data_IF_759427550871
#
_entry.id   IF_759427550871
#
_cell.length_a   1.000
_cell.length_b   1.000
_cell.length_c   1.000
_cell.angle_alpha   90.00
_cell.angle_beta   90.00
_cell.angle_gamma   90.00
#
_symmetry.space_group_name_H-M   'P 1'
#
loop_
_entity.id
_entity.type
_entity.pdbx_description
1 polymer ?
#
# COMPACT_ATOMS: atom_id res chain seq x y z
N UNK A 1 14.07 -4.86 -8.22
CA UNK A 1 14.04 -4.80 -9.21
C UNK A 1 14.17 -3.26 -9.62
N UNK A 2 14.87 -2.93 -10.92
CA UNK A 2 14.74 -0.97 -11.04
C UNK A 2 13.52 -1.02 -12.25
N UNK A 3 12.65 -0.41 -12.07
CA UNK A 3 11.75 0.47 -12.42
C UNK A 3 11.86 1.94 -13.23
N UNK A 4 11.78 1.92 -14.27
CA UNK A 4 11.70 3.58 -15.19
C UNK A 4 10.76 3.95 -14.81
N UNK A 5 10.28 4.87 -14.27
CA UNK A 5 9.24 5.83 -14.11
C UNK A 5 8.40 6.79 -15.32
N UNK A 6 7.45 7.04 -15.30
CA UNK A 6 6.97 7.77 -16.58
C UNK A 6 7.43 9.17 -17.13
N UNK A 7 8.06 9.79 -15.92
CA UNK A 7 8.93 10.95 -15.97
C UNK A 7 10.68 10.75 -15.66
N UNK A 8 10.98 9.75 -16.55
CA UNK A 8 12.08 8.96 -16.79
C UNK A 8 12.90 8.53 -15.40
N UNK A 9 12.94 9.21 -14.55
CA UNK A 9 13.52 8.92 -13.37
C UNK A 9 13.85 7.37 -12.94
N UNK A 10 14.79 6.96 -11.82
CA UNK A 10 14.72 4.79 -12.03
C UNK A 10 14.41 5.33 -10.39
N UNK A 11 13.97 4.58 -10.40
CA UNK A 11 13.92 3.57 -8.70
C UNK A 11 14.05 2.85 -8.80
N UNK A 12 14.31 2.19 -7.54
CA UNK A 12 14.90 0.48 -6.95
C UNK A 12 13.52 -0.22 -6.28
N UNK A 13 12.48 -0.83 -6.67
CA UNK A 13 11.77 -1.50 -5.95
C UNK A 13 12.67 -2.99 -5.21
N UNK A 14 12.91 -3.36 -3.63
CA UNK A 14 13.03 -4.09 -3.31
C UNK A 14 12.80 -4.41 -1.93
N UNK A 15 12.58 -5.28 -1.52
CA UNK A 15 11.90 -5.96 -0.14
C UNK A 15 12.49 -5.05 0.76
N UNK A 16 11.42 -4.81 1.91
CA UNK A 16 11.84 -3.94 2.85
C UNK A 16 12.60 -5.10 3.81
N UNK A 17 13.58 -4.34 4.72
CA UNK A 17 14.40 -4.91 5.53
C UNK A 17 13.95 -3.74 6.94
N UNK A 18 15.01 -4.23 7.94
CA UNK A 18 14.99 -3.72 9.50
C UNK A 18 15.25 -2.67 9.23
N UNK A 19 16.66 -2.48 8.37
CA UNK A 19 17.20 -1.15 8.06
C UNK A 19 16.40 -0.06 7.51
N UNK A 20 15.49 -0.66 6.93
CA UNK A 20 14.43 0.46 6.13
C UNK A 20 13.63 1.54 6.98
N UNK A 21 13.51 0.84 8.35
CA UNK A 21 12.11 1.68 9.75
C UNK A 21 12.51 2.87 9.69
N UNK A 22 13.85 3.12 9.81
CA UNK A 22 13.74 4.67 9.87
C UNK A 22 13.68 5.80 8.57
N UNK A 23 14.19 5.05 7.39
CA UNK A 23 14.00 5.76 5.90
C UNK A 23 12.19 5.72 5.57
N UNK A 24 11.47 4.54 5.95
CA UNK A 24 10.09 4.55 6.07
C UNK A 24 9.39 5.17 6.80
N UNK A 25 9.49 5.52 8.52
CA UNK A 25 9.09 6.89 8.90
C UNK A 25 9.71 7.87 8.85
N UNK A 26 10.64 8.25 8.17
CA UNK A 26 11.02 9.59 7.76
C UNK A 26 10.24 9.89 6.39
N UNK A 27 10.03 9.29 5.60
CA UNK A 27 9.08 9.53 4.00
C UNK A 27 7.55 9.40 5.28
N UNK A 28 6.84 8.78 5.67
CA UNK A 28 5.23 8.97 5.86
C UNK A 28 5.83 10.09 6.63
N UNK A 29 6.46 10.23 7.80
CA UNK A 29 6.07 12.07 8.38
C UNK A 29 6.37 13.07 7.50
N UNK A 30 7.20 13.00 6.07
CA UNK A 30 7.11 13.85 5.19
C UNK A 30 5.75 14.56 4.23
N UNK A 31 4.99 13.23 3.97
CA UNK A 31 3.51 13.11 3.38
C UNK A 31 2.86 14.73 3.31
N UNK A 32 2.53 14.95 2.23
CA UNK A 32 1.71 16.55 2.68
C UNK A 32 0.04 15.98 3.14
N UNK A 33 -0.52 17.27 3.43
CA UNK A 33 -1.79 16.58 3.74
C UNK A 33 -2.34 15.81 2.81
N UNK A 34 -1.92 16.19 1.60
CA UNK A 34 -3.08 15.68 0.05
C UNK A 34 -2.59 14.52 0.48
N UNK A 35 -1.45 14.30 0.35
CA UNK A 35 -0.67 12.85 -0.01
C UNK A 35 -1.63 11.68 0.93
N UNK A 36 -1.76 12.32 2.24
CA UNK A 36 -2.55 11.16 2.74
C UNK A 36 -4.36 11.68 3.29
N UNK A 37 -4.63 12.33 2.89
CA UNK A 37 -6.18 12.86 2.48
C UNK A 37 -7.15 11.75 2.67
N UNK A 38 -6.95 10.46 1.73
CA UNK A 38 -7.63 8.86 2.02
C UNK A 38 -7.07 8.58 2.90
N UNK A 39 -5.70 8.97 4.04
CA UNK A 39 -5.39 7.40 4.50
C UNK A 39 -6.29 7.95 5.89
N UNK A 40 -4.81 7.28 6.64
CA UNK A 40 -5.32 7.18 8.31
C UNK A 40 -4.29 8.07 8.96
N UNK A 41 -3.78 8.79 9.09
CA UNK A 41 -2.62 10.18 9.64
C UNK A 41 -2.80 9.76 11.20
N UNK A 42 -1.93 10.12 12.04
CA UNK A 42 -1.08 10.95 12.23
C UNK A 42 0.04 9.10 12.03
N UNK A 43 0.97 9.45 11.09
CA UNK A 43 1.79 7.91 10.66
C UNK A 43 3.15 8.37 11.67
N UNK A 44 3.03 8.06 12.89
CA UNK A 44 4.30 8.48 13.80
C UNK A 44 5.06 7.09 14.15
N UNK A 45 6.29 7.16 14.74
CA UNK A 45 7.03 5.86 14.14
C UNK A 45 6.74 4.91 15.52
N UNK A 46 5.74 5.30 16.15
CA UNK A 46 5.29 4.32 17.62
C UNK A 46 4.15 3.77 17.01
N UNK A 47 3.19 4.41 16.16
CA UNK A 47 1.90 3.47 15.50
C UNK A 47 3.22 3.33 13.85
N UNK A 48 3.72 3.20 13.64
CA UNK A 48 4.31 2.38 12.43
C UNK A 48 5.20 1.36 12.91
N UNK A 49 5.29 1.25 14.06
CA UNK A 49 6.40 -0.22 15.17
C UNK A 49 5.35 -1.17 15.66
N UNK A 50 3.71 -0.52 16.20
CA UNK A 50 2.99 -1.51 16.53
C UNK A 50 2.02 -1.94 15.47
N UNK A 51 2.24 -1.25 14.39
CA UNK A 51 1.10 -1.79 13.20
C UNK A 51 1.94 -2.62 12.05
N UNK A 52 2.67 -1.38 11.30
CA UNK A 52 3.38 -1.96 10.02
C UNK A 52 4.52 -2.68 10.46
N UNK A 53 5.22 -2.70 11.22
CA UNK A 53 7.07 -3.18 11.61
C UNK A 53 6.59 -4.32 12.51
N UNK A 54 5.43 -4.31 12.88
CA UNK A 54 4.69 -5.97 13.91
C UNK A 54 4.50 -7.01 13.39
N UNK A 55 4.98 -8.11 13.74
CA UNK A 55 4.80 -9.47 12.91
C UNK A 55 5.35 -9.43 11.30
N UNK A 56 6.44 -9.48 11.59
CA UNK A 56 7.04 -8.97 10.06
C UNK A 56 7.37 -10.62 9.46
N UNK A 57 7.04 -11.72 10.19
CA UNK A 57 7.53 -12.66 9.49
C UNK A 57 5.85 -13.01 9.09
N UNK A 58 4.93 -12.51 8.73
CA UNK A 58 3.48 -12.70 8.28
C UNK A 58 3.30 -11.50 7.06
N UNK A 59 4.41 -10.45 7.03
CA UNK A 59 4.19 -9.82 6.17
C UNK A 59 5.31 -9.64 5.24
N UNK A 60 4.97 -9.76 3.71
CA UNK A 60 5.30 -9.08 2.51
C UNK A 60 5.54 -7.96 2.48
N UNK A 61 6.99 -7.38 2.00
CA UNK A 61 6.61 -5.57 2.21
C UNK A 61 8.12 -5.16 1.22
N UNK A 62 7.17 -4.48 0.39
CA UNK A 62 8.68 -3.44 -0.46
C UNK A 62 8.74 -2.27 0.13
N UNK A 63 9.54 -1.59 -0.49
CA UNK A 63 10.17 -0.21 -0.40
C UNK A 63 10.56 0.11 -1.97
N UNK A 64 10.18 1.30 -2.70
CA UNK A 64 10.51 1.91 -4.04
C UNK A 64 11.63 2.89 -3.04
N UNK A 65 13.09 2.90 -3.71
CA UNK A 65 14.07 3.89 -3.27
C UNK A 65 14.66 4.60 -4.66
N UNK A 66 15.13 5.66 -4.60
CA UNK A 66 15.69 6.89 -5.57
C UNK A 66 16.60 7.34 -4.71
N UNK A 67 17.89 6.57 -5.22
CA UNK A 67 19.07 6.63 -4.22
C UNK A 67 18.92 6.40 -3.07
N UNK A 68 19.15 7.67 -2.11
CA UNK A 68 18.99 7.23 -0.47
C UNK A 68 17.62 7.70 -0.19
N UNK A 69 16.64 8.31 -0.85
CA UNK A 69 15.26 8.46 -1.07
C UNK A 69 13.85 7.64 -0.98
N UNK A 70 13.99 7.00 0.27
CA UNK A 70 11.84 6.53 0.06
C UNK A 70 11.06 7.35 -0.69
N UNK A 71 10.77 6.70 -1.68
CA UNK A 71 9.65 6.85 -2.78
C UNK A 71 8.00 5.89 -2.24
N UNK A 72 8.33 5.05 -1.73
CA UNK A 72 7.39 4.40 -1.28
C UNK A 72 7.29 3.15 -0.37
N UNK A 73 6.60 2.74 0.20
CA UNK A 73 6.61 1.51 1.14
C UNK A 73 5.20 0.84 0.39
N UNK A 74 4.78 -0.62 0.23
CA UNK A 74 4.05 -1.01 0.06
C UNK A 74 3.88 -2.79 1.02
N UNK A 75 2.80 -3.22 1.48
CA UNK A 75 3.07 -4.17 2.36
C UNK A 75 2.00 -5.12 2.47
N UNK A 76 1.77 -6.56 2.38
CA UNK A 76 0.78 -7.39 2.49
C UNK A 76 0.84 -8.02 3.50
N UNK A 77 -0.35 -8.03 4.95
CA UNK A 77 -0.06 -8.67 5.81
C UNK A 77 -1.17 -9.98 5.72
N UNK A 78 -1.04 -11.23 5.49
CA UNK A 78 -1.22 -12.50 5.69
C UNK A 78 -1.98 -12.39 6.82
N UNK A 79 -3.01 -13.63 6.65
CA UNK A 79 -3.76 -13.64 8.04
C UNK A 79 -3.45 -14.89 8.48
N UNK A 80 -3.52 -15.33 9.97
CA UNK A 80 -2.22 -15.76 11.03
C UNK A 80 -3.92 -17.45 10.97
N UNK A 81 -5.24 -16.87 11.05
CA UNK A 81 -5.93 -17.83 11.47
C UNK A 81 -6.13 -18.94 10.40
N UNK A 82 -6.21 -20.21 10.77
CA UNK A 82 -6.88 -21.55 10.33
C UNK A 82 -7.60 -21.01 8.62
N UNK A 83 -8.42 -20.16 9.54
CA UNK A 83 -10.12 -19.94 8.73
C UNK A 83 -9.93 -18.79 7.76
N UNK A 84 -8.65 -18.20 7.80
CA UNK A 84 -8.54 -17.07 6.91
C UNK A 84 -6.98 -17.40 6.27
N UNK A 85 -6.69 -18.74 6.30
CA UNK A 85 -5.31 -18.96 5.52
C UNK A 85 -5.99 -18.84 4.27
N UNK A 86 -4.45 -18.33 3.63
CA UNK A 86 -4.67 -17.90 2.17
C UNK A 86 -5.00 -16.47 1.91
N UNK A 87 -5.68 -15.97 2.98
CA UNK A 87 -5.96 -14.32 2.97
C UNK A 87 -5.29 -13.09 3.02
N UNK A 88 -5.45 -12.30 2.65
CA UNK A 88 -4.03 -11.25 2.96
C UNK A 88 -4.97 -9.69 2.86
N UNK A 89 -4.42 -8.70 3.54
CA UNK A 89 -4.41 -7.97 3.42
C UNK A 89 -3.82 -6.58 2.69
N UNK A 90 -3.70 -5.86 1.97
CA UNK A 90 -2.82 -4.84 1.30
C UNK A 90 -3.10 -3.59 1.68
N UNK A 91 -1.73 -2.59 1.59
CA UNK A 91 -1.73 -1.27 1.80
C UNK A 91 -0.13 -0.84 1.18
N UNK A 92 -0.41 0.49 0.74
CA UNK A 92 0.61 1.13 0.04
C UNK A 92 0.62 2.56 0.32
N UNK A 93 1.99 3.39 0.29
CA UNK A 93 1.55 5.05 0.55
C UNK A 93 3.14 5.17 -0.33
N UNK A 94 3.11 6.17 -1.27
CA UNK A 94 4.04 6.85 -2.07
C UNK A 94 3.76 8.56 -1.38
N UNK A 95 5.46 8.49 -1.75
CA UNK A 95 5.56 10.13 -1.39
C UNK A 95 5.64 10.82 -2.11
N UNK A 96 4.45 12.60 -2.60
CA UNK A 96 3.57 12.84 -3.25
C UNK A 96 4.41 13.28 -4.77
N UNK A 97 6.11 12.82 -4.24
CA UNK A 97 7.25 13.78 -5.59
C UNK A 97 6.89 12.55 -6.00
N UNK A 98 6.37 11.27 -6.05
CA UNK A 98 6.31 10.35 -7.25
C UNK A 98 4.59 9.63 -7.43
N UNK A 99 3.79 10.52 -6.97
CA UNK A 99 2.19 10.41 -7.51
C UNK A 99 2.29 10.59 -9.18
N UNK A 100 1.39 10.09 -9.68
CA UNK A 100 0.98 9.67 -11.46
C UNK A 100 2.30 9.70 -12.07
N UNK A 101 3.33 8.96 -11.99
CA UNK A 101 4.41 8.15 -12.38
C UNK A 101 4.23 7.12 -12.73
N UNK A 102 3.38 6.11 -12.30
CA UNK A 102 3.45 4.63 -12.34
C UNK A 102 3.48 4.19 -11.50
N UNK A 103 4.32 4.52 -10.31
CA UNK A 103 5.29 3.53 -9.22
C UNK A 103 4.17 2.97 -9.02
N UNK A 104 3.12 3.39 -8.30
CA UNK A 104 2.19 2.54 -7.47
C UNK A 104 1.47 1.04 -8.26
N UNK A 105 1.22 1.75 -9.49
CA UNK A 105 0.87 0.21 -10.47
C UNK A 105 2.18 -0.47 -10.37
N UNK A 106 3.19 -0.02 -10.73
CA UNK A 106 4.36 -1.11 -10.65
C UNK A 106 4.95 -1.97 -9.17
N UNK A 107 4.52 -1.15 -8.04
CA UNK A 107 4.99 -1.66 -6.78
C UNK A 107 3.71 -2.48 -6.64
N UNK A 108 2.72 -2.43 -6.89
CA UNK A 108 1.48 -3.38 -6.66
C UNK A 108 1.37 -4.35 -7.78
N UNK A 109 1.68 -4.40 -8.56
CA UNK A 109 2.10 -5.61 -9.53
C UNK A 109 3.28 -6.39 -8.72
N UNK A 110 4.48 -5.91 -8.71
CA UNK A 110 5.05 -6.60 -7.52
C UNK A 110 4.61 -7.65 -6.33
N UNK A 111 4.36 -6.63 -5.44
CA UNK A 111 3.43 -7.44 -4.57
C UNK A 111 2.25 -8.83 -4.62
N UNK A 112 1.63 -8.44 -6.11
CA UNK A 112 1.15 -9.32 -6.39
C UNK A 112 1.66 -10.83 -7.04
N UNK A 113 2.53 -10.48 -7.76
CA UNK A 113 3.78 -11.69 -7.71
C UNK A 113 4.21 -12.31 -6.65
N UNK A 114 4.86 -11.01 -5.79
CA UNK A 114 5.30 -12.58 -4.99
C UNK A 114 4.57 -12.91 -4.31
N UNK A 115 2.87 -12.36 -3.86
CA UNK A 115 2.24 -13.05 -3.13
C UNK A 115 1.81 -14.16 -3.72
N UNK A 116 1.30 -14.34 -4.68
CA UNK A 116 1.29 -15.81 -5.90
C UNK A 116 2.47 -16.69 -5.90
N UNK A 117 3.86 -16.45 -5.60
CA UNK A 117 5.19 -17.26 -5.18
C UNK A 117 4.60 -17.47 -4.03
N UNK A 118 4.68 -17.16 -2.96
CA UNK A 118 4.01 -17.41 -1.69
C UNK A 118 3.08 -17.97 -1.03
N UNK A 119 2.02 -18.39 -2.10
CA UNK A 119 0.86 -19.54 -2.03
C UNK A 119 -0.45 -18.74 -1.20
N UNK A 120 -0.39 -17.20 -1.39
CA UNK A 120 -1.56 -16.32 -0.89
C UNK A 120 -2.79 -16.58 -1.69
N UNK A 121 -3.87 -16.99 -1.70
CA UNK A 121 -4.71 -16.92 -2.19
C UNK A 121 -6.07 -15.91 -2.79
N UNK A 122 -5.76 -14.97 -1.89
CA UNK A 122 -6.56 -13.69 -1.81
C UNK A 122 -5.71 -12.53 -1.29
N UNK A 123 -5.93 -11.02 -2.24
CA UNK A 123 -5.79 -10.47 -1.44
C UNK A 123 -7.02 -9.20 -1.55
N UNK A 124 -7.01 -8.44 -0.20
CA UNK A 124 -7.81 -7.97 0.23
C UNK A 124 -7.41 -6.52 0.27
N UNK A 125 -8.39 -5.20 -0.18
CA UNK A 125 -7.94 -4.32 0.54
C UNK A 125 -8.95 -2.96 0.81
N UNK A 126 -8.90 -2.35 1.16
CA UNK A 126 -10.20 -1.33 1.70
C UNK A 126 -9.59 0.25 0.78
N UNK A 127 -10.33 1.41 0.39
CA UNK A 127 -10.28 2.05 -0.33
C UNK A 127 -11.44 3.15 -0.27
N UNK A 128 -11.05 4.47 0.27
CA UNK A 128 -12.27 5.25 0.23
C UNK A 128 -12.85 5.71 -1.00
N UNK A 129 -13.93 5.79 -1.47
CA UNK A 129 -14.95 5.86 -3.06
C UNK A 129 -14.57 7.10 -3.45
N UNK A 130 -13.81 8.12 -2.86
CA UNK A 130 -13.20 9.67 -3.60
C UNK A 130 -12.06 9.49 -4.20
N UNK A 131 -11.08 8.63 -3.68
CA UNK A 131 -10.05 8.09 -3.89
C UNK A 131 -9.59 7.44 -5.39
N UNK A 132 -10.14 8.43 -6.20
CA UNK A 132 -10.42 7.41 -7.84
C UNK A 132 -8.92 7.00 -8.15
N UNK A 133 -8.04 7.78 -7.69
CA UNK A 133 -6.76 7.68 -8.92
C UNK A 133 -5.90 6.04 -8.00
N UNK A 134 -6.13 5.89 -6.22
CA UNK A 134 -6.01 4.40 -6.07
C UNK A 134 -7.12 3.40 -6.58
N UNK A 135 -8.10 3.63 -6.35
CA UNK A 135 -9.11 2.71 -7.54
C UNK A 135 -9.01 2.49 -8.43
N UNK A 136 -8.49 3.10 -9.52
CA UNK A 136 -7.59 3.02 -10.95
C UNK A 136 -6.24 2.05 -11.00
N UNK A 137 -5.28 2.21 -10.46
CA UNK A 137 -4.32 1.57 -9.94
C UNK A 137 -4.65 0.26 -9.48
N UNK A 138 -5.54 0.17 -8.83
CA UNK A 138 -6.42 -1.27 -8.23
C UNK A 138 -6.46 -2.11 -9.49
N UNK A 139 -7.35 -1.60 -10.03
CA UNK A 139 -8.50 -2.11 -11.07
C UNK A 139 -7.60 -2.61 -11.81
N UNK A 140 -6.06 -1.53 -12.73
CA UNK A 140 -5.52 -2.13 -13.54
C UNK A 140 -4.45 -3.06 -13.38
N UNK A 141 -4.17 -3.52 -11.84
CA UNK A 141 -3.57 -4.75 -11.23
C UNK A 141 -4.78 -6.17 -11.78
N UNK A 142 -5.90 -5.54 -11.44
CA UNK A 142 -6.95 -6.69 -11.52
C UNK A 142 -8.02 -7.18 -10.30
N UNK A 143 -7.78 -5.92 -9.71
CA UNK A 143 -8.07 -6.11 -8.26
C UNK A 143 -9.87 -5.60 -8.84
N UNK A 144 -11.08 -6.20 -8.34
CA UNK A 144 -12.66 -5.71 -8.46
C UNK A 144 -12.96 -5.47 -7.24
N UNK A 145 -14.09 -4.28 -7.36
CA UNK A 145 -15.07 -4.20 -5.98
C UNK A 145 -16.00 -5.23 -6.08
N UNK A 146 -15.60 -5.51 -4.57
CA UNK A 146 -16.42 -6.38 -3.66
C UNK A 146 -17.54 -6.01 -3.02
N UNK A 147 -17.75 -4.62 -2.44
CA UNK A 147 -18.44 -4.47 -1.69
C UNK A 147 -18.16 -2.79 -1.22
N UNK A 148 -19.25 -2.03 -0.94
CA UNK A 148 -19.09 -0.74 -0.61
C UNK A 148 -20.08 -0.58 1.12
N UNK A 149 -19.24 0.04 1.82
CA UNK A 149 -19.38 0.49 2.97
C UNK A 149 -19.83 2.00 2.65
N UNK A 150 -21.30 2.37 3.45
CA UNK A 150 -21.87 3.67 3.32
C UNK A 150 -21.30 4.65 4.63
N UNK A 151 -21.23 6.05 4.60
CA UNK A 151 -20.33 6.79 5.58
C UNK A 151 -19.36 6.19 6.40
N UNK A 152 -18.23 5.22 6.20
CA UNK A 152 -17.74 4.55 6.73
C UNK A 152 -16.22 5.23 7.27
N UNK A 153 -15.73 5.98 6.55
CA UNK A 153 -14.45 7.11 6.90
C UNK A 153 -15.29 8.94 6.75
N UNK A 154 -14.57 9.29 8.07
CA UNK A 154 -14.64 10.80 8.00
C UNK A 154 -13.59 11.66 7.62
N UNK A 155 -13.97 12.14 6.68
CA UNK A 155 -12.61 13.22 5.59
C UNK A 155 -12.04 14.70 6.59
N UNK A 156 -10.84 14.85 6.09
CA UNK A 156 -10.12 16.23 7.11
C UNK A 156 -11.50 17.37 6.33
N UNK A 157 -12.46 17.53 5.25
CA UNK A 157 -13.46 18.14 5.04
C UNK A 157 -14.92 18.11 5.50
N UNK A 158 -15.04 17.31 6.82
CA UNK A 158 -15.46 17.42 8.12
C UNK A 158 -16.34 16.65 7.20
N UNK A 159 -16.70 15.55 6.48
CA UNK A 159 -17.84 14.82 5.83
C UNK A 159 -17.35 13.36 6.14
N UNK A 160 -18.58 12.65 5.91
CA UNK A 160 -18.36 10.98 5.33
C UNK A 160 -18.49 10.73 4.31
N UNK A 161 -17.91 9.98 3.95
CA UNK A 161 -17.45 9.41 2.42
C UNK A 161 -17.48 7.41 2.64
N UNK A 162 -17.79 7.20 1.84
CA UNK A 162 -17.77 5.83 1.52
C UNK A 162 -16.65 4.92 1.61
N UNK A 163 -16.63 3.70 1.31
CA UNK A 163 -15.63 3.06 1.75
C UNK A 163 -15.49 1.60 0.37
N UNK A 164 -14.94 1.55 0.04
CA UNK A 164 -15.11 0.10 -1.35
C UNK A 164 -14.01 -0.87 -1.05
N UNK A 165 -14.74 -1.96 -1.10
CA UNK A 165 -13.58 -3.20 -0.42
C UNK A 165 -13.75 -3.62 -1.93
N UNK A 166 -12.56 -4.26 -2.37
CA UNK A 166 -11.73 -4.96 -3.41
C UNK A 166 -10.83 -5.69 -2.99
N UNK A 167 -11.11 -7.01 -4.09
CA UNK A 167 -9.85 -8.12 -3.70
C UNK A 167 -9.48 -8.38 -5.31
N UNK A 168 -8.49 -9.78 -4.84
CA UNK A 168 -8.03 -9.91 -6.02
C UNK A 168 -7.50 -11.63 -5.45
N UNK A 169 -8.11 -12.52 -6.70
CA UNK A 169 -8.08 -14.10 -6.19
C UNK A 169 -7.04 -14.83 -6.73
N UNK A 170 -6.02 -15.06 -6.53
CA UNK A 170 -4.63 -15.03 -7.52
C UNK A 170 -4.66 -17.38 -7.90
N UNK A 171 -5.23 -17.17 -7.28
CA UNK A 171 -6.11 -19.17 -8.00
C UNK A 171 -6.25 -20.22 -7.00
#
# INVERSE_FOLDING_TARGET
VKIRLKDGREVVVRRFTEDDKDGVAEMMASLSDEAVRWGMPPYTRDRLERGWFSGMENVTALVAVDGDRFAGYAGLRKQTHPRRRGTSGYNIYLHQDYHNVGLGTAMTRRIVELASEEGVHRIGLSVVADNEIAIRVYEKVGFVVEGRLRDAYFGDDGRYHDEVHMGLILG
#
